data_IF_650257606456
#
_entry.id   IF_650257606456
#
_cell.length_a   1.000
_cell.length_b   1.000
_cell.length_c   1.000
_cell.angle_alpha   90.00
_cell.angle_beta   90.00
_cell.angle_gamma   90.00
#
_symmetry.space_group_name_H-M   'P 1'
#
loop_
_entity.id
_entity.type
_entity.pdbx_description
1 polymer ?
#
# COMPACT_ATOMS: atom_id res chain seq x y z
N UNK A 1 13.17 20.25 14.46
CA UNK A 1 11.82 19.31 14.50
C UNK A 1 12.91 17.45 14.41
N UNK A 2 11.68 16.75 15.34
CA UNK A 2 12.47 15.13 14.80
C UNK A 2 12.42 15.09 14.00
N UNK A 3 13.00 13.83 13.01
CA UNK A 3 12.70 13.13 12.18
C UNK A 3 13.07 11.98 11.63
N UNK A 4 12.92 11.20 10.75
CA UNK A 4 13.48 10.28 10.48
C UNK A 4 14.16 10.16 9.05
N UNK A 5 15.23 10.99 8.75
CA UNK A 5 15.76 11.08 7.42
C UNK A 5 17.37 10.17 6.89
N UNK A 6 17.00 9.81 5.48
CA UNK A 6 17.84 9.28 5.08
C UNK A 6 18.98 10.44 4.13
N UNK A 7 19.56 9.52 4.82
CA UNK A 7 21.17 10.42 4.79
C UNK A 7 22.27 9.80 3.46
N UNK A 8 22.09 8.62 3.33
CA UNK A 8 22.81 8.38 1.91
C UNK A 8 22.04 7.03 1.62
N UNK A 9 22.30 6.71 0.10
CA UNK A 9 21.86 5.40 -0.32
C UNK A 9 22.75 4.02 0.25
N UNK A 10 23.17 3.92 1.42
CA UNK A 10 23.89 3.08 2.22
C UNK A 10 22.68 2.05 3.10
N UNK A 11 23.12 1.08 3.58
CA UNK A 11 22.32 0.63 4.65
C UNK A 11 22.18 0.61 5.72
N UNK A 12 23.23 1.57 6.58
CA UNK A 12 22.73 2.43 7.64
C UNK A 12 22.86 4.19 7.78
N UNK A 13 22.52 4.15 6.22
CA UNK A 13 22.24 5.36 6.26
C UNK A 13 20.71 6.00 6.33
N UNK A 14 19.57 5.15 7.11
CA UNK A 14 18.23 5.95 7.95
C UNK A 14 18.84 6.81 9.24
N UNK A 15 18.60 7.44 9.74
CA UNK A 15 19.39 8.02 11.14
C UNK A 15 17.91 8.86 11.49
N UNK A 16 17.58 8.67 12.85
CA UNK A 16 16.85 9.37 13.73
C UNK A 16 17.71 10.93 13.79
N UNK A 17 17.39 12.23 13.21
CA UNK A 17 17.52 13.06 13.81
C UNK A 17 16.56 14.00 14.91
N UNK A 18 17.14 15.03 15.41
CA UNK A 18 16.56 16.19 16.39
C UNK A 18 16.33 17.32 16.40
N UNK A 19 17.00 17.58 14.84
CA UNK A 19 17.35 19.70 14.77
C UNK A 19 17.04 19.84 13.40
N UNK A 20 16.34 18.74 12.68
CA UNK A 20 15.72 19.48 11.82
C UNK A 20 15.19 20.50 11.33
N UNK A 21 15.32 20.91 10.76
CA UNK A 21 14.74 22.13 10.64
C UNK A 21 13.41 22.15 10.19
N UNK A 22 12.26 22.39 10.87
CA UNK A 22 10.98 22.83 10.66
C UNK A 22 10.63 23.25 9.19
N UNK A 23 9.46 22.45 8.17
CA UNK A 23 9.21 22.80 6.81
C UNK A 23 8.60 24.14 6.71
N UNK A 24 8.90 25.12 6.07
CA UNK A 24 8.45 26.34 5.67
C UNK A 24 7.21 26.32 4.78
N UNK A 25 5.75 26.84 5.15
CA UNK A 25 4.83 26.70 4.47
C UNK A 25 4.91 27.62 2.98
N UNK A 26 4.85 26.99 1.78
CA UNK A 26 4.42 27.83 0.85
C UNK A 26 3.10 28.00 0.89
N UNK A 27 2.90 29.40 -0.34
CA UNK A 27 1.23 29.83 -0.17
C UNK A 27 0.29 29.32 -0.40
N UNK A 28 0.38 27.84 -1.93
CA UNK A 28 -0.41 26.66 -1.13
C UNK A 28 -0.52 25.49 -0.89
N UNK A 29 0.59 25.48 -0.25
CA UNK A 29 0.67 24.47 0.66
C UNK A 29 0.41 24.31 2.65
N UNK A 30 -0.06 23.03 2.93
CA UNK A 30 -0.55 22.89 4.19
C UNK A 30 0.60 22.26 4.86
N UNK A 31 1.01 23.04 5.86
CA UNK A 31 2.12 22.30 7.41
C UNK A 31 1.17 21.48 8.20
N UNK A 32 1.25 20.18 8.07
CA UNK A 32 0.26 19.59 9.10
C UNK A 32 0.79 18.76 10.03
N UNK A 33 1.12 18.84 11.70
CA UNK A 33 1.54 18.03 12.21
C UNK A 33 1.52 16.61 12.33
N UNK A 34 2.26 16.09 12.59
CA UNK A 34 2.13 14.38 12.38
C UNK A 34 1.43 13.91 13.75
N UNK A 35 0.44 13.26 13.92
CA UNK A 35 -0.37 12.46 14.78
C UNK A 35 0.22 10.93 14.56
N UNK A 36 0.27 10.01 14.18
CA UNK A 36 0.71 8.80 13.48
C UNK A 36 1.28 8.55 12.12
N UNK A 37 2.14 7.76 12.20
CA UNK A 37 2.81 7.32 10.32
C UNK A 37 2.72 5.59 10.94
N UNK A 38 2.61 4.96 9.61
CA UNK A 38 2.66 3.58 9.21
C UNK A 38 4.24 3.21 8.50
N UNK A 39 4.48 2.48 8.79
CA UNK A 39 5.42 1.65 8.03
C UNK A 39 5.04 1.09 6.69
N UNK A 40 5.71 0.97 6.05
CA UNK A 40 5.10 0.65 4.25
C UNK A 40 6.06 -0.54 3.75
N UNK A 41 6.14 -1.03 2.82
CA UNK A 41 6.90 -1.92 2.30
C UNK A 41 7.67 -0.99 1.61
N UNK A 42 7.44 0.12 0.87
CA UNK A 42 8.51 0.76 0.15
C UNK A 42 9.41 1.73 1.39
N UNK A 43 9.33 2.04 2.52
CA UNK A 43 10.19 2.32 3.54
C UNK A 43 11.06 1.15 4.11
N UNK A 44 10.35 -0.18 4.31
CA UNK A 44 11.11 -1.28 3.83
C UNK A 44 12.66 -1.65 3.14
N UNK A 45 12.15 -1.37 1.91
CA UNK A 45 12.88 -1.25 0.74
C UNK A 45 13.55 -0.20 0.72
N UNK A 46 13.71 1.32 1.21
CA UNK A 46 14.57 2.06 1.31
C UNK A 46 15.39 2.00 2.62
N UNK A 47 15.18 1.16 3.65
CA UNK A 47 15.85 0.84 4.62
C UNK A 47 16.59 -0.13 4.32
N UNK A 48 15.96 -1.20 3.22
CA UNK A 48 17.43 -2.09 2.62
C UNK A 48 17.89 -1.78 1.47
N UNK A 49 18.03 -0.67 1.03
CA UNK A 49 18.21 0.07 -0.32
C UNK A 49 19.19 -1.05 -1.43
N UNK A 50 20.10 -1.79 -0.54
CA UNK A 50 21.45 -2.09 -1.07
C UNK A 50 20.57 -3.56 -1.59
N UNK A 51 19.72 -4.15 -1.05
CA UNK A 51 19.10 -5.44 -1.35
C UNK A 51 17.99 -4.99 -2.58
N UNK A 52 18.03 -4.09 -2.73
CA UNK A 52 16.70 -3.79 -3.70
C UNK A 52 16.87 -2.53 -4.39
N UNK A 53 17.50 -2.99 -5.60
CA UNK A 53 18.25 -1.62 -6.72
C UNK A 53 17.44 -1.20 -7.84
N UNK A 54 16.03 -1.42 -7.91
CA UNK A 54 15.11 -1.22 -8.45
C UNK A 54 14.73 0.09 -7.61
N UNK A 55 14.47 0.16 -6.25
CA UNK A 55 14.23 1.26 -5.10
C UNK A 55 15.38 2.23 -5.10
N UNK A 56 16.45 1.87 -5.72
CA UNK A 56 17.89 2.62 -5.35
C UNK A 56 17.51 3.63 -6.66
N UNK A 57 17.49 3.00 -7.65
CA UNK A 57 16.90 3.53 -9.41
C UNK A 57 15.72 4.61 -9.03
N UNK A 58 14.83 4.47 -8.00
CA UNK A 58 13.48 4.99 -7.97
C UNK A 58 13.77 6.04 -7.29
N UNK A 59 14.47 6.19 -6.38
CA UNK A 59 14.89 7.10 -5.50
C UNK A 59 15.76 8.24 -6.40
N UNK A 60 16.44 7.88 -7.43
CA UNK A 60 17.83 8.71 -8.23
C UNK A 60 16.92 9.30 -9.34
N UNK A 61 15.66 8.48 -10.21
CA UNK A 61 14.89 8.84 -11.20
C UNK A 61 15.21 10.32 -11.53
N UNK A 62 15.08 11.27 -10.62
CA UNK A 62 15.08 12.56 -11.10
C UNK A 62 16.77 13.63 -10.99
N UNK A 63 17.38 12.51 -10.38
CA UNK A 63 18.96 12.75 -10.49
C UNK A 63 19.48 12.56 -11.76
N UNK A 64 18.95 11.86 -12.34
CA UNK A 64 19.79 11.11 -13.75
C UNK A 64 20.56 9.91 -13.47
N UNK A 65 20.00 8.92 -12.39
CA UNK A 65 20.96 7.93 -11.93
C UNK A 65 21.99 7.96 -11.40
N UNK A 66 22.70 9.85 -10.77
CA UNK A 66 23.88 9.97 -10.18
C UNK A 66 23.72 9.67 -9.10
N UNK A 67 23.95 9.53 -8.34
CA UNK A 67 24.51 8.76 -6.34
C UNK A 67 24.75 10.19 -5.94
N UNK A 68 26.04 10.75 -6.64
CA UNK A 68 26.43 12.10 -6.29
C UNK A 68 25.81 13.30 -6.31
N UNK A 69 24.58 13.38 -7.13
CA UNK A 69 23.09 14.35 -6.63
C UNK A 69 22.17 13.79 -5.88
N UNK A 70 22.25 12.69 -4.58
CA UNK A 70 21.49 12.55 -3.96
C UNK A 70 21.29 13.60 -3.16
N UNK A 71 20.03 14.09 -2.40
CA UNK A 71 20.21 14.57 -0.90
C UNK A 71 19.46 14.07 0.03
N UNK A 72 19.85 13.82 1.15
CA UNK A 72 18.66 13.20 2.08
C UNK A 72 17.26 14.02 2.23
N UNK A 73 16.66 12.96 2.38
CA UNK A 73 15.45 13.02 2.44
C UNK A 73 14.80 12.26 3.50
N UNK A 74 13.79 13.04 4.26
CA UNK A 74 12.69 12.58 5.35
C UNK A 74 11.93 11.76 4.53
N UNK A 75 11.56 10.20 5.20
CA UNK A 75 11.55 9.02 4.30
C UNK A 75 9.44 8.95 5.04
N UNK A 76 9.03 7.97 4.75
CA UNK A 76 7.64 7.90 4.87
C UNK A 76 6.70 9.25 4.16
N UNK A 77 5.43 8.35 4.06
CA UNK A 77 4.38 8.18 2.78
C UNK A 77 3.11 8.15 3.49
N UNK A 78 2.98 7.50 4.69
CA UNK A 78 1.72 7.03 5.37
C UNK A 78 1.62 7.68 6.95
N UNK A 79 0.43 8.52 6.64
CA UNK A 79 0.24 9.02 7.98
C UNK A 79 -1.17 10.06 8.12
N UNK A 80 -1.29 10.37 9.17
CA UNK A 80 -2.67 11.30 9.44
C UNK A 80 -1.80 12.70 10.76
N UNK A 81 -3.03 13.59 11.07
CA UNK A 81 -2.39 14.36 11.50
C UNK A 81 -3.13 15.93 11.64
N UNK A 82 -2.73 16.60 12.38
CA UNK A 82 -3.81 18.12 12.15
C UNK A 82 -3.09 19.51 11.85
N UNK A 83 -3.95 19.75 10.92
CA UNK A 83 -3.54 21.22 9.94
C UNK A 83 -2.71 22.18 11.09
N UNK A 84 -1.29 22.68 11.18
CA UNK A 84 -0.76 23.39 11.91
C UNK A 84 -1.09 24.70 11.67
N UNK A 85 -0.80 24.74 10.14
CA UNK A 85 -0.54 26.24 9.37
C UNK A 85 -1.33 25.46 7.80
N UNK A 86 -1.34 27.05 7.53
CA UNK A 86 -2.31 27.07 6.03
C UNK A 86 -1.06 28.19 5.35
N UNK A 87 -1.12 27.91 3.76
CA UNK A 87 -0.36 28.92 3.35
C UNK A 87 -1.63 29.81 2.79
N UNK A 88 -1.45 31.48 2.48
CA UNK A 88 -2.11 32.82 2.07
C UNK A 88 -3.25 32.15 1.17
N UNK A 89 -3.08 31.21 0.00
CA UNK A 89 -3.54 30.87 -1.31
C UNK A 89 -4.49 29.74 -0.89
N UNK A 90 -4.58 29.25 0.31
CA UNK A 90 -5.25 27.89 0.60
C UNK A 90 -6.73 28.42 1.22
N UNK A 91 -7.71 27.74 0.25
CA UNK A 91 -8.82 27.81 0.73
C UNK A 91 -9.26 27.06 1.80
N UNK A 92 -9.48 28.44 3.00
CA UNK A 92 -9.57 27.39 4.03
C UNK A 92 -11.42 26.48 4.30
N UNK A 93 -12.21 26.73 3.30
CA UNK A 93 -13.34 25.64 3.22
C UNK A 93 -13.15 24.15 2.79
N UNK A 94 -11.48 24.19 1.98
CA UNK A 94 -10.41 22.97 2.11
C UNK A 94 -10.40 22.21 3.14
N UNK A 95 -9.37 23.51 4.05
CA UNK A 95 -8.69 22.90 5.13
C UNK A 95 -8.68 24.02 6.31
N UNK A 96 -8.31 23.76 7.17
CA UNK A 96 -8.02 25.30 8.14
C UNK A 96 -7.35 24.50 9.56
N UNK A 97 -6.48 25.25 10.24
CA UNK A 97 -5.75 24.81 11.16
C UNK A 97 -6.48 24.26 12.38
N UNK A 98 -6.29 22.67 12.91
CA UNK A 98 -6.84 22.13 13.36
C UNK A 98 -7.89 20.85 13.05
N UNK A 99 -7.74 21.28 11.73
CA UNK A 99 -8.43 19.95 11.23
C UNK A 99 -7.97 18.94 11.06
N UNK A 100 -8.30 17.59 11.54
CA UNK A 100 -7.73 16.30 11.23
C UNK A 100 -7.70 16.01 9.60
N UNK A 101 -6.38 15.54 9.39
CA UNK A 101 -6.41 15.20 7.67
C UNK A 101 -5.19 14.00 7.55
N UNK A 102 -5.27 13.43 6.22
CA UNK A 102 -4.12 12.87 5.61
C UNK A 102 -3.72 13.56 4.08
N UNK A 103 -3.17 13.08 3.45
CA UNK A 103 -2.70 13.58 2.28
C UNK A 103 -2.28 12.49 1.21
N UNK A 104 -2.58 12.57 0.23
CA UNK A 104 -2.31 12.21 -1.00
C UNK A 104 -0.55 12.29 -1.36
N UNK A 105 -0.03 11.55 -0.73
CA UNK A 105 1.75 11.66 -1.39
C UNK A 105 2.41 11.74 -2.19
N UNK A 106 1.31 10.95 -3.65
CA UNK A 106 1.85 11.18 -4.83
C UNK A 106 1.88 12.87 -5.68
N UNK A 107 2.45 13.22 -5.67
CA UNK A 107 2.92 14.75 -5.78
C UNK A 107 2.27 14.84 -7.70
N UNK A 108 1.70 15.17 -8.48
CA UNK A 108 1.54 15.41 -9.85
C UNK A 108 1.88 16.67 -10.30
N UNK A 109 1.78 16.68 -11.74
CA UNK A 109 2.29 17.75 -12.06
C UNK A 109 1.26 18.80 -12.73
N UNK A 110 0.19 18.25 -12.63
CA UNK A 110 -1.14 18.85 -12.66
C UNK A 110 -1.61 19.05 -14.50
N UNK A 111 -0.40 19.05 -15.05
CA UNK A 111 -0.59 19.72 -16.99
C UNK A 111 -0.05 18.77 -17.88
N UNK A 112 0.43 17.15 -17.35
CA UNK A 112 0.54 16.58 -18.60
C UNK A 112 -0.48 16.19 -18.67
N UNK A 113 -0.57 14.70 -20.41
CA UNK A 113 -1.67 14.42 -20.70
C UNK A 113 -2.74 13.82 -19.95
N UNK A 114 -1.90 12.57 -19.09
CA UNK A 114 -2.71 11.90 -17.91
C UNK A 114 -2.84 12.75 -16.97
N UNK A 115 -2.72 13.67 -16.12
CA UNK A 115 -3.12 14.63 -15.71
C UNK A 115 -4.41 15.53 -15.82
N UNK A 116 -4.50 15.96 -17.28
CA UNK A 116 -5.77 16.78 -18.43
C UNK A 116 -6.34 15.65 -17.95
N UNK A 117 -6.27 14.44 -18.63
CA UNK A 117 -7.53 13.24 -18.44
C UNK A 117 -7.76 12.58 -17.31
N UNK A 118 -8.04 12.81 -16.05
CA UNK A 118 -8.42 12.49 -14.87
C UNK A 118 -7.56 11.27 -14.40
N UNK A 119 -6.27 11.02 -15.16
CA UNK A 119 -5.37 10.21 -14.46
C UNK A 119 -3.89 10.71 -13.75
N UNK A 120 -4.30 11.42 -12.45
CA UNK A 120 -3.28 11.94 -12.22
C UNK A 120 -2.49 10.72 -11.31
N UNK A 121 -3.13 10.02 -10.80
CA UNK A 121 -2.21 8.93 -10.47
C UNK A 121 -1.18 8.17 -11.33
N UNK A 122 -1.23 8.21 -12.42
CA UNK A 122 -0.15 7.72 -13.35
C UNK A 122 0.57 9.32 -14.34
N UNK A 123 0.61 10.00 -13.42
CA UNK A 123 1.57 11.16 -13.91
C UNK A 123 2.72 10.98 -14.63
N UNK A 124 2.98 11.18 -15.83
CA UNK A 124 4.36 11.21 -15.90
C UNK A 124 5.78 11.58 -15.45
N UNK A 125 5.32 13.19 -14.57
CA UNK A 125 6.69 13.65 -13.68
C UNK A 125 5.99 13.24 -12.16
N UNK A 126 5.49 12.48 -11.84
CA UNK A 126 4.94 12.02 -10.40
C UNK A 126 6.24 11.53 -9.68
N UNK A 127 5.71 12.87 -8.40
CA UNK A 127 6.89 12.80 -7.22
C UNK A 127 6.15 12.22 -5.96
N UNK A 128 6.90 11.70 -5.38
CA UNK A 128 6.53 10.68 -4.32
C UNK A 128 7.26 11.33 -3.07
N UNK A 129 6.76 11.81 -2.16
CA UNK A 129 7.20 12.23 -0.76
C UNK A 129 7.37 11.30 0.12
N UNK A 130 8.42 11.14 0.50
CA UNK A 130 9.25 10.23 1.35
C UNK A 130 9.96 9.52 0.75
N UNK A 131 9.87 9.14 -0.93
CA UNK A 131 10.97 8.51 -1.90
C UNK A 131 11.83 9.82 -2.61
N UNK A 132 11.31 10.63 -3.28
CA UNK A 132 11.81 11.61 -3.89
C UNK A 132 12.27 12.94 -3.39
N UNK A 133 11.08 13.51 -2.27
CA UNK A 133 11.30 14.42 -1.54
C UNK A 133 11.00 13.89 -0.28
N UNK A 134 10.83 14.96 0.84
CA UNK A 134 10.52 14.69 2.23
C UNK A 134 8.91 14.66 2.49
N UNK A 135 9.23 13.24 3.51
CA UNK A 135 8.32 12.78 3.73
C UNK A 135 7.50 13.23 4.99
N UNK A 136 6.93 11.84 5.77
CA UNK A 136 5.97 12.16 6.70
C UNK A 136 6.64 11.34 8.32
N UNK A 137 7.57 10.85 8.38
CA UNK A 137 8.55 10.45 9.77
C UNK A 137 9.36 11.43 10.21
N UNK A 138 8.26 12.66 10.72
CA UNK A 138 8.79 13.95 11.29
C UNK A 138 7.47 14.07 11.94
N UNK A 139 7.87 15.18 12.71
CA UNK A 139 6.98 15.94 13.74
C UNK A 139 5.80 16.95 12.85
N UNK A 140 6.54 17.47 11.49
CA UNK A 140 5.72 18.11 11.06
C UNK A 140 6.06 17.96 9.21
N UNK A 141 5.17 17.90 8.26
CA UNK A 141 5.12 17.66 6.99
C UNK A 141 4.25 18.56 6.36
N UNK A 142 4.69 19.17 5.15
CA UNK A 142 4.48 19.61 4.17
C UNK A 142 3.87 19.58 3.07
N UNK A 143 2.55 19.62 2.64
CA UNK A 143 1.71 19.24 1.36
C UNK A 143 1.21 20.29 0.42
N UNK A 144 0.50 20.05 -0.74
CA UNK A 144 0.40 21.05 -1.60
C UNK A 144 -1.30 21.02 -0.89
N UNK A 145 -1.97 21.37 -0.57
CA UNK A 145 -3.45 22.44 -0.27
C UNK A 145 -4.14 21.16 -0.85
N UNK A 146 -4.14 21.16 -2.53
CA UNK A 146 -4.77 20.04 -3.61
C UNK A 146 -4.59 18.47 -2.98
N UNK A 147 -3.64 17.91 -2.16
CA UNK A 147 -3.35 16.63 -1.96
C UNK A 147 -3.84 16.47 -0.66
N UNK A 148 -4.27 17.37 0.23
CA UNK A 148 -5.03 17.01 1.38
C UNK A 148 -6.03 16.67 1.47
N UNK A 149 -6.44 15.76 2.30
CA UNK A 149 -7.87 14.51 2.87
C UNK A 149 -7.97 15.05 3.59
N UNK A 150 -9.02 15.90 3.96
CA UNK A 150 -10.09 16.60 5.26
C UNK A 150 -10.91 15.33 5.64
N UNK A 151 -10.50 14.38 6.72
CA UNK A 151 -11.08 13.70 7.62
C UNK A 151 -12.27 13.84 8.21
N UNK A 152 -12.45 15.57 8.89
CA UNK A 152 -13.43 15.95 9.54
C UNK A 152 -14.73 15.55 8.56
N UNK A 153 -14.78 16.02 7.11
CA UNK A 153 -15.88 15.90 6.50
C UNK A 153 -16.38 13.98 6.64
N UNK A 154 -15.73 13.21 7.44
CA UNK A 154 -16.25 12.02 7.20
C UNK A 154 -15.91 11.10 8.99
N UNK A 155 -16.00 11.90 9.56
CA UNK A 155 -16.20 11.81 10.53
C UNK A 155 -15.06 12.00 11.83
N UNK A 156 -14.28 12.95 11.28
CA UNK A 156 -12.93 12.63 12.11
C UNK A 156 -12.40 11.50 13.01
N UNK A 157 -12.39 12.24 14.10
CA UNK A 157 -11.13 10.59 14.96
C UNK A 157 -12.27 9.76 15.33
N UNK A 158 -13.64 10.29 15.46
CA UNK A 158 -14.81 9.34 16.41
C UNK A 158 -14.58 8.16 15.25
N UNK A 159 -14.46 8.21 13.48
CA UNK A 159 -14.75 7.36 12.74
C UNK A 159 -13.57 6.78 11.99
N UNK A 160 -12.52 7.53 11.89
CA UNK A 160 -11.25 7.01 11.64
C UNK A 160 -10.10 7.77 12.76
N UNK A 161 -10.42 7.16 13.38
CA UNK A 161 -9.04 7.15 14.40
C UNK A 161 -7.33 6.79 14.21
N UNK A 162 -6.85 7.93 14.21
CA UNK A 162 -5.11 8.06 14.22
C UNK A 162 -4.91 6.22 13.64
N UNK A 163 -4.79 5.19 14.66
CA UNK A 163 -3.82 4.02 14.29
C UNK A 163 -4.91 3.55 12.51
N UNK A 164 -5.71 3.89 11.94
CA UNK A 164 -6.24 3.60 11.31
C UNK A 164 -6.04 4.94 9.58
N UNK A 165 -6.28 6.26 10.23
CA UNK A 165 -5.51 7.25 9.49
C UNK A 165 -4.40 7.38 9.09
N UNK A 166 -3.44 6.33 9.92
CA UNK A 166 -2.09 6.61 9.35
C UNK A 166 -1.27 5.61 8.13
N UNK A 167 -2.27 5.04 8.11
CA UNK A 167 -2.28 3.96 6.52
C UNK A 167 -3.33 3.97 5.18
N UNK A 168 -3.69 5.06 5.39
CA UNK A 168 -4.84 4.66 4.21
C UNK A 168 -4.50 5.20 2.98
N UNK A 169 -3.01 5.68 3.02
CA UNK A 169 -2.27 5.64 1.70
C UNK A 169 -2.24 4.49 1.44
N UNK A 170 -1.79 3.27 1.93
CA UNK A 170 -1.41 2.21 1.44
C UNK A 170 -2.92 0.90 1.69
N UNK A 171 -3.98 1.44 2.29
CA UNK A 171 -5.24 1.19 2.19
C UNK A 171 -6.00 1.15 0.50
N UNK A 172 -5.68 2.40 0.49
CA UNK A 172 -6.07 2.97 -0.93
C UNK A 172 -5.75 2.11 -2.29
N UNK A 173 -4.46 1.34 -1.83
CA UNK A 173 -3.58 0.53 -3.36
C UNK A 173 -4.66 -0.56 -3.24
N UNK A 174 -5.05 -1.06 -2.42
CA UNK A 174 -5.95 -2.30 -2.09
C UNK A 174 -7.56 -2.01 -2.42
N UNK A 175 -8.18 -0.59 -2.01
CA UNK A 175 -8.93 -0.36 -2.55
C UNK A 175 -9.57 -0.18 -4.17
N UNK A 176 -8.19 0.73 -4.65
CA UNK A 176 -8.02 1.04 -6.28
C UNK A 176 -7.81 -0.25 -6.75
N UNK A 177 -7.28 -1.51 -6.55
CA UNK A 177 -6.99 -2.76 -7.05
C UNK A 177 -8.02 -3.45 -6.73
N UNK A 178 -9.02 -3.91 -6.16
CA UNK A 178 -9.81 -4.41 -5.85
C UNK A 178 -11.74 -3.90 -6.74
N UNK A 179 -11.42 -2.53 -6.63
CA UNK A 179 -12.48 -1.99 -7.21
C UNK A 179 -12.25 -2.07 -8.74
N UNK A 180 -11.34 -2.07 -9.57
CA UNK A 180 -10.80 -1.85 -10.96
C UNK A 180 -10.64 -3.73 -11.57
N UNK A 181 -10.82 -4.93 -10.13
CA UNK A 181 -11.65 -5.81 -10.41
C UNK A 181 -12.85 -6.03 -10.42
N UNK A 182 -13.60 -5.11 -9.61
CA UNK A 182 -15.01 -4.99 -10.11
C UNK A 182 -15.58 -6.21 -9.43
N UNK A 183 -15.23 -6.98 -7.85
CA UNK A 183 -15.37 -8.48 -7.79
C UNK A 183 -16.71 -8.09 -7.31
N UNK A 184 -17.94 -7.71 -6.71
CA UNK A 184 -18.97 -7.85 -6.50
C UNK A 184 -19.64 -9.16 -7.13
N UNK A 185 -19.96 -10.04 -6.66
CA UNK A 185 -20.87 -11.02 -7.20
C UNK A 185 -19.75 -12.17 -7.51
N UNK A 186 -18.49 -12.36 -7.45
CA UNK A 186 -17.45 -12.83 -8.11
C UNK A 186 -16.64 -13.50 -7.26
N UNK A 187 -16.00 -14.62 -7.82
CA UNK A 187 -14.79 -15.52 -7.44
C UNK A 187 -13.37 -14.71 -7.45
N UNK A 188 -12.64 -14.68 -6.25
CA UNK A 188 -11.61 -13.78 -5.95
C UNK A 188 -10.36 -14.87 -5.64
N UNK A 189 -9.45 -14.77 -6.14
CA UNK A 189 -7.78 -15.09 -5.95
C UNK A 189 -6.91 -14.18 -5.28
N UNK A 190 -6.47 -13.95 -4.29
CA UNK A 190 -5.16 -13.17 -3.78
C UNK A 190 -3.95 -13.44 -3.43
N UNK A 191 -2.98 -13.42 -4.19
CA UNK A 191 -1.74 -14.01 -4.18
C UNK A 191 -0.72 -13.19 -3.19
N UNK A 192 -0.18 -13.39 -2.12
CA UNK A 192 0.06 -12.87 -1.52
C UNK A 192 -0.75 -12.48 -0.11
N UNK A 193 -0.28 -12.84 1.20
CA UNK A 193 -0.92 -12.91 2.40
C UNK A 193 -0.36 -11.87 3.39
N UNK A 194 0.78 -10.37 3.00
CA UNK A 194 1.44 -9.20 3.39
C UNK A 194 0.28 -8.58 3.59
N UNK A 195 0.29 -7.18 4.28
CA UNK A 195 -0.55 -6.07 4.52
C UNK A 195 -1.17 -5.51 3.32
N UNK A 196 -1.02 -5.83 2.37
CA UNK A 196 -1.54 -5.57 1.35
C UNK A 196 -3.12 -6.36 0.51
N UNK A 197 -2.23 -7.62 0.79
CA UNK A 197 -3.28 -8.93 0.39
C UNK A 197 -4.12 -8.54 1.78
N UNK A 198 -3.99 -8.71 2.90
CA UNK A 198 -4.58 -8.81 4.02
C UNK A 198 -5.70 -7.25 3.96
N UNK A 199 -5.50 -6.52 3.35
CA UNK A 199 -6.19 -5.28 3.27
C UNK A 199 -7.25 -5.61 2.39
N UNK A 200 -6.55 -6.11 1.10
CA UNK A 200 -7.31 -6.98 -0.43
C UNK A 200 -8.61 -7.14 -0.11
N UNK A 201 -8.03 -8.37 0.63
CA UNK A 201 -9.02 -9.85 1.53
C UNK A 201 -10.48 -8.77 2.03
N UNK A 202 -9.98 -7.86 2.96
CA UNK A 202 -10.89 -7.53 3.81
C UNK A 202 -12.28 -6.52 2.97
N UNK A 203 -11.21 -5.73 1.70
CA UNK A 203 -12.30 -4.85 0.77
C UNK A 203 -12.87 -5.46 -0.04
N UNK A 204 -12.19 -6.70 -0.44
CA UNK A 204 -12.82 -7.84 -1.49
C UNK A 204 -14.29 -7.88 -1.12
N UNK A 205 -14.10 -8.63 0.32
CA UNK A 205 -14.98 -8.98 0.95
C UNK A 205 -16.34 -8.06 1.60
N UNK A 206 -15.93 -6.53 1.62
CA UNK A 206 -16.77 -5.47 2.01
C UNK A 206 -17.34 -5.31 0.68
N UNK A 207 -16.40 -4.90 -0.77
CA UNK A 207 -17.56 -5.02 -2.11
C UNK A 207 -18.43 -5.93 -2.63
N UNK A 208 -18.08 -7.22 -1.82
CA UNK A 208 -18.98 -8.57 -2.25
C UNK A 208 -18.83 -9.26 -3.12
N UNK A 209 -16.76 -9.48 -2.69
CA UNK A 209 -16.06 -11.16 -3.34
C UNK A 209 -18.05 -12.65 -2.76
N UNK A 210 -18.23 -13.11 -3.91
CA UNK A 210 -18.59 -14.58 -3.41
C UNK A 210 -17.66 -15.27 -2.55
N UNK A 211 -16.27 -15.85 -2.98
CA UNK A 211 -15.42 -16.55 -2.58
C UNK A 211 -14.14 -15.78 -2.94
N UNK A 212 -13.22 -15.74 -1.72
CA UNK A 212 -12.06 -15.24 -1.59
C UNK A 212 -11.11 -16.70 -1.48
N UNK A 213 -9.81 -16.96 -2.37
CA UNK A 213 -8.55 -17.68 -2.13
C UNK A 213 -7.92 -16.99 -1.56
N UNK A 214 -6.97 -17.38 -0.77
CA UNK A 214 -5.65 -16.17 -0.71
C UNK A 214 -4.49 -17.08 -0.56
N UNK A 215 -3.30 -16.98 -1.21
CA UNK A 215 -2.24 -17.81 -1.19
C UNK A 215 -1.22 -17.36 -0.51
N UNK A 216 -0.11 -17.49 -0.20
CA UNK A 216 1.37 -17.34 0.19
C UNK A 216 2.02 -18.27 -0.01
N UNK A 217 3.69 -17.67 0.20
CA UNK A 217 4.77 -18.65 0.43
C UNK A 217 4.84 -19.00 1.75
N UNK A 218 5.42 -19.85 2.29
CA UNK A 218 5.90 -20.04 3.52
C UNK A 218 7.90 -20.22 3.00
N UNK A 219 7.97 -19.06 3.65
CA UNK A 219 9.80 -19.34 3.45
C UNK A 219 10.32 -20.28 4.28
N UNK A 220 11.58 -20.67 4.52
CA UNK A 220 12.29 -21.50 5.41
C UNK A 220 12.03 -21.54 6.71
N UNK A 221 11.57 -20.67 7.70
CA UNK A 221 11.38 -20.32 8.78
C UNK A 221 9.34 -20.09 8.82
N UNK A 222 8.85 -20.04 8.33
CA UNK A 222 7.69 -19.32 8.06
C UNK A 222 6.11 -20.09 8.38
N UNK A 223 6.30 -21.43 8.31
CA UNK A 223 4.77 -21.90 8.41
C UNK A 223 3.80 -21.76 9.06
N UNK A 224 4.62 -21.56 10.80
CA UNK A 224 3.72 -20.72 11.84
C UNK A 224 3.42 -19.81 11.81
N UNK A 225 4.43 -18.74 10.84
CA UNK A 225 4.20 -17.42 11.08
C UNK A 225 2.88 -17.39 9.80
N UNK A 226 2.89 -17.55 8.75
CA UNK A 226 2.31 -18.04 7.67
C UNK A 226 0.62 -18.59 8.06
N UNK A 227 1.05 -19.55 8.71
CA UNK A 227 -0.60 -20.16 9.32
C UNK A 227 -1.43 -18.53 10.31
N UNK A 228 -0.84 -18.19 11.26
CA UNK A 228 -0.95 -17.26 11.97
C UNK A 228 -1.84 -15.95 10.93
N UNK A 229 -0.93 -15.61 9.64
CA UNK A 229 -1.87 -14.75 8.91
C UNK A 229 -2.86 -15.38 7.95
N UNK A 230 -2.83 -16.87 7.79
CA UNK A 230 -3.84 -17.33 6.85
C UNK A 230 -5.44 -17.28 8.10
N UNK A 231 -4.79 -17.22 9.52
CA UNK A 231 -6.23 -17.03 10.67
C UNK A 231 -6.31 -15.66 10.16
N UNK A 232 -5.58 -14.62 10.43
CA UNK A 232 -5.79 -13.03 10.30
C UNK A 232 -6.77 -13.00 8.49
N UNK A 233 -6.12 -13.51 7.98
CA UNK A 233 -6.87 -13.48 6.20
C UNK A 233 -8.14 -14.04 6.54
N UNK A 234 -8.48 -15.20 7.27
CA UNK A 234 -10.01 -16.23 7.20
C UNK A 234 -10.84 -15.15 7.95
N UNK A 235 -9.88 -14.48 9.01
CA UNK A 235 -10.80 -13.40 10.00
C UNK A 235 -11.53 -12.13 9.15
N UNK A 236 -10.42 -11.57 7.97
CA UNK A 236 -10.96 -10.51 6.95
C UNK A 236 -12.02 -11.01 5.98
N UNK A 237 -12.07 -12.14 6.07
CA UNK A 237 -12.93 -13.08 5.17
C UNK A 237 -13.00 -13.78 3.42
N UNK A 238 -11.20 -14.05 3.83
CA UNK A 238 -11.13 -15.19 2.93
C UNK A 238 -11.37 -16.58 3.25
N UNK A 239 -12.67 -17.38 2.43
CA UNK A 239 -12.72 -18.47 2.46
C UNK A 239 -11.45 -19.73 2.44
N UNK A 240 -10.65 -19.49 1.93
CA UNK A 240 -9.84 -20.55 1.93
C UNK A 240 -8.46 -20.29 1.30
N UNK A 241 -7.15 -20.61 2.82
CA UNK A 241 -5.70 -20.40 3.01
C UNK A 241 -5.52 -22.05 2.19
N UNK A 242 -3.97 -21.17 1.14
CA UNK A 242 -2.90 -21.77 0.52
C UNK A 242 -1.53 -21.97 0.96
N UNK A 243 -1.00 -22.73 0.91
CA UNK A 243 0.63 -22.44 0.97
C UNK A 243 1.20 -22.89 -0.12
N UNK A 244 1.74 -22.29 -1.13
CA UNK A 244 2.13 -22.35 -2.33
C UNK A 244 3.48 -22.83 -2.02
N UNK A 245 4.34 -23.11 -1.24
CA UNK A 245 5.41 -23.96 -1.02
C UNK A 245 5.80 -25.37 -0.80
N UNK A 246 5.93 -25.68 -2.46
CA UNK A 246 5.77 -27.26 -2.33
C UNK A 246 6.82 -28.13 -1.52
N UNK A 247 7.58 -27.55 -1.03
CA UNK A 247 8.19 -28.30 -0.42
C UNK A 247 8.00 -28.25 0.96
N UNK A 248 7.34 -27.03 1.42
CA UNK A 248 6.73 -27.03 2.92
C UNK A 248 5.42 -27.77 3.08
N UNK A 249 4.55 -27.26 1.85
CA UNK A 249 3.00 -27.88 1.68
C UNK A 249 3.32 -28.45 0.23
N UNK A 250 3.60 -29.76 -0.25
CA UNK A 250 3.45 -30.41 -0.95
C UNK A 250 2.27 -30.18 -1.76
N UNK A 251 1.06 -30.80 -1.27
CA UNK A 251 -0.30 -30.71 -1.81
C UNK A 251 -1.22 -29.78 -1.74
N UNK A 252 -0.76 -28.68 -1.03
CA UNK A 252 -1.98 -27.65 -0.99
C UNK A 252 -1.53 -26.73 -2.32
N UNK A 253 -0.97 -26.46 -3.04
CA UNK A 253 -1.01 -26.46 -4.35
C UNK A 253 -1.62 -26.93 -5.58
N UNK A 254 -1.94 -28.19 -5.58
CA UNK A 254 -2.75 -29.14 -6.28
C UNK A 254 -3.93 -28.78 -5.90
N UNK A 255 -3.92 -29.11 -4.25
CA UNK A 255 -5.59 -28.69 -3.66
C UNK A 255 -6.29 -27.28 -4.26
N UNK A 256 -5.46 -26.34 -4.31
CA UNK A 256 -5.73 -24.95 -4.53
C UNK A 256 -6.46 -25.09 -6.17
N UNK A 257 -5.24 -25.44 -6.82
CA UNK A 257 -5.52 -25.41 -8.39
C UNK A 257 -6.97 -26.71 -8.92
N UNK A 258 -7.35 -27.79 -7.94
CA UNK A 258 -7.88 -28.77 -8.28
C UNK A 258 -9.45 -28.32 -7.29
N UNK A 259 -9.10 -26.70 -6.42
CA UNK A 259 -10.46 -26.43 -5.92
C UNK A 259 -11.12 -25.11 -6.84
N UNK A 260 -10.13 -24.58 -7.44
CA UNK A 260 -10.10 -23.45 -7.97
C UNK A 260 -10.72 -24.02 -9.59
N UNK A 261 -10.36 -25.15 -9.83
CA UNK A 261 -10.63 -25.62 -11.31
C UNK A 261 -12.02 -26.08 -11.41
N UNK A 262 -12.68 -26.41 -9.85
CA UNK A 262 -14.34 -26.65 -9.70
C UNK A 262 -15.03 -25.36 -9.78
N UNK A 263 -14.27 -24.23 -9.90
CA UNK A 263 -15.40 -22.97 -9.56
C UNK A 263 -15.70 -22.68 -11.35
N UNK A 264 -17.45 -22.17 -11.26
CA UNK A 264 -17.82 -22.00 -12.66
C UNK A 264 -16.82 -21.26 -13.72
N UNK A 265 -16.98 -21.67 -14.56
CA UNK A 265 -16.21 -21.11 -15.96
C UNK A 265 -14.39 -21.87 -15.85
N UNK A 266 -14.23 -22.88 -14.57
CA UNK A 266 -12.73 -23.47 -14.61
C UNK A 266 -11.86 -22.57 -13.87
N UNK A 267 -12.00 -21.75 -13.17
CA UNK A 267 -11.25 -20.52 -12.66
C UNK A 267 -11.58 -19.60 -11.99
N UNK A 268 -11.08 -18.99 -11.12
CA UNK A 268 -11.87 -17.69 -10.54
C UNK A 268 -11.32 -16.52 -11.52
N UNK A 269 -12.68 -15.59 -11.14
CA UNK A 269 -12.77 -14.26 -12.02
C UNK A 269 -12.20 -12.94 -11.95
N UNK A 270 -11.36 -12.79 -10.67
CA UNK A 270 -10.12 -12.10 -11.08
C UNK A 270 -9.17 -12.89 -9.96
N UNK A 271 -7.96 -12.45 -10.18
CA UNK A 271 -6.72 -12.46 -9.57
C UNK A 271 -6.07 -11.14 -9.27
N UNK A 272 -6.24 -11.04 -8.02
CA UNK A 272 -5.15 -9.69 -7.30
C UNK A 272 -3.77 -10.09 -7.37
N UNK A 273 -2.85 -10.23 -7.78
CA UNK A 273 -1.46 -10.33 -7.20
C UNK A 273 -0.75 -9.25 -7.02
N UNK A 274 -0.47 -9.38 -5.29
CA UNK A 274 -0.24 -8.56 -4.09
C UNK A 274 1.31 -8.54 -3.37
N UNK A 275 2.34 -9.48 -4.11
CA UNK A 275 3.23 -10.11 -3.70
C UNK A 275 4.23 -9.58 -4.47
N UNK A 276 4.67 -9.26 -5.91
CA UNK A 276 5.44 -8.94 -6.36
C UNK A 276 6.34 -10.57 -6.87
N UNK A 277 6.03 -11.78 -6.19
CA UNK A 277 6.92 -13.29 -6.36
C UNK A 277 6.43 -13.64 -7.56
N UNK A 278 7.64 -14.14 -8.96
CA UNK A 278 7.66 -14.15 -9.64
C UNK A 278 6.56 -15.36 -9.94
N UNK A 279 6.38 -16.70 -8.75
CA UNK A 279 5.98 -17.83 -8.73
C UNK A 279 4.47 -17.29 -8.86
N UNK A 280 3.96 -16.42 -8.23
CA UNK A 280 2.54 -15.78 -8.47
C UNK A 280 1.81 -15.35 -9.12
N UNK A 281 3.28 -14.73 -10.45
CA UNK A 281 2.27 -14.55 -11.67
C UNK A 281 1.87 -15.63 -12.33
N UNK A 282 3.29 -16.83 -12.56
CA UNK A 282 2.28 -18.30 -13.07
C UNK A 282 1.25 -18.98 -12.28
N UNK A 283 1.10 -18.64 -11.03
CA UNK A 283 -0.26 -18.89 -9.87
C UNK A 283 -1.62 -18.47 -10.64
N UNK A 284 -0.91 -17.05 -10.72
CA UNK A 284 -2.36 -15.89 -11.10
C UNK A 284 -2.83 -16.44 -12.92
N UNK A 285 -1.67 -16.58 -13.76
CA UNK A 285 -2.17 -17.30 -15.45
C UNK A 285 -2.98 -18.42 -14.76
N UNK A 286 -2.70 -19.43 -14.15
CA UNK A 286 -2.69 -21.11 -13.76
C UNK A 286 -4.70 -21.05 -13.14
N UNK A 287 -4.48 -19.70 -12.06
CA UNK A 287 -6.11 -19.96 -11.56
C UNK A 287 -7.19 -19.18 -12.39
N UNK A 288 -6.79 -18.09 -13.03
CA UNK A 288 -7.36 -17.43 -13.70
C UNK A 288 -8.35 -18.24 -14.74
N UNK A 289 -9.58 -17.85 -14.91
CA UNK A 289 -10.75 -18.71 -15.49
C UNK A 289 -10.55 -17.98 -17.38
N UNK A 290 -10.94 -18.54 -18.37
CA UNK A 290 -11.01 -17.91 -19.60
C UNK A 290 -12.04 -16.44 -19.67
N UNK A 291 -11.49 -15.31 -20.23
CA UNK A 291 -12.52 -14.40 -20.14
C UNK A 291 -11.78 -13.80 -18.68
N UNK A 292 -11.36 -14.01 -17.88
CA UNK A 292 -10.98 -13.55 -16.55
C UNK A 292 -9.93 -12.09 -16.24
N UNK A 293 -10.06 -11.61 -15.17
CA UNK A 293 -8.64 -10.83 -15.23
C UNK A 293 -7.52 -10.95 -14.25
N UNK A 294 -6.67 -10.60 -14.42
CA UNK A 294 -5.53 -10.38 -13.50
C UNK A 294 -5.03 -9.15 -13.39
N UNK A 295 -5.00 -8.57 -12.14
CA UNK A 295 -4.64 -6.99 -11.35
C UNK A 295 -3.18 -6.91 -10.48
N UNK A 296 -2.28 -6.21 -11.28
CA UNK A 296 -1.17 -6.39 -10.83
C UNK A 296 -0.42 -5.06 -9.81
N UNK A 297 -0.85 -5.27 -8.71
CA UNK A 297 0.09 -4.70 -7.73
C UNK A 297 1.52 -4.83 -7.12
N UNK A 298 1.63 -6.07 -6.91
CA UNK A 298 2.80 -6.41 -6.31
C UNK A 298 4.04 -6.16 -7.46
N UNK A 299 5.17 -5.60 -6.83
CA UNK A 299 6.40 -5.20 -7.86
C UNK A 299 7.16 -6.19 -7.64
N UNK A 300 7.36 -6.60 -9.10
CA UNK A 300 8.66 -7.62 -9.02
C UNK A 300 10.01 -6.90 -8.21
N UNK A 301 10.83 -7.99 -7.35
CA UNK A 301 12.15 -7.19 -7.16
C UNK A 301 13.42 -7.26 -8.23
N UNK A 302 13.09 -8.50 -9.10
CA UNK A 302 13.85 -8.11 -10.47
C UNK A 302 12.79 -8.56 -11.92
N UNK A 303 13.14 -8.23 -12.97
CA UNK A 303 12.64 -8.52 -14.40
C UNK A 303 11.98 -10.10 -13.82
N UNK A 304 10.62 -10.42 -14.34
CA UNK A 304 10.80 -11.91 -14.64
C UNK A 304 11.05 -12.92 -15.74
N UNK A 305 11.62 -13.81 -15.37
CA UNK A 305 12.28 -14.99 -15.84
C UNK A 305 11.27 -15.43 -16.89
N UNK A 306 10.61 -15.54 -16.59
CA UNK A 306 9.04 -16.53 -17.66
C UNK A 306 7.73 -16.26 -16.96
N UNK A 307 7.31 -15.83 -18.29
CA UNK A 307 5.63 -15.78 -17.88
C UNK A 307 5.12 -16.36 -18.92
N UNK A 308 4.27 -17.32 -19.33
CA UNK A 308 3.74 -18.18 -21.07
C UNK A 308 2.87 -17.28 -21.41
N UNK A 309 2.69 -16.05 -21.72
CA UNK A 309 2.06 -15.16 -22.22
C UNK A 309 0.78 -16.41 -23.54
N UNK A 310 1.23 -16.95 -23.95
CA UNK A 310 0.63 -17.80 -24.80
C UNK A 310 -0.62 -18.52 -24.38
N UNK A 311 -0.41 -19.17 -22.75
CA UNK A 311 -1.01 -20.17 -22.42
C UNK A 311 -1.90 -19.58 -21.54
N UNK A 312 -1.34 -18.37 -20.82
CA UNK A 312 -1.97 -17.92 -19.29
C UNK A 312 -2.56 -16.42 -20.38
N UNK A 313 -1.97 -16.21 -21.03
CA UNK A 313 -3.34 -14.33 -21.19
C UNK A 313 -4.11 -14.42 -22.50
N UNK A 314 -3.08 -14.66 -24.05
CA UNK A 314 -3.98 -15.07 -25.28
C UNK A 314 -4.73 -16.44 -25.28
N UNK A 315 -4.66 -17.30 -24.91
CA UNK A 315 -5.56 -18.49 -25.33
C UNK A 315 -6.49 -18.59 -24.64
N UNK A 316 -6.31 -17.95 -23.39
CA UNK A 316 -7.56 -17.68 -22.39
C UNK A 316 -8.63 -16.63 -22.24
N UNK A 317 -7.46 -15.27 -23.25
CA UNK A 317 -8.34 -14.22 -23.45
C UNK A 317 -8.79 -12.94 -22.11
N UNK A 318 -7.32 -13.03 -21.20
CA UNK A 318 -7.16 -13.19 -20.07
C UNK A 318 -7.13 -11.13 -20.26
N UNK A 319 -7.59 -10.47 -19.48
CA UNK A 319 -7.08 -9.64 -19.05
C UNK A 319 -5.98 -9.19 -18.17
N UNK A 320 -4.70 -8.51 -18.41
CA UNK A 320 -3.61 -8.06 -17.32
C UNK A 320 -3.87 -6.79 -17.31
N UNK A 321 -4.18 -6.18 -16.17
CA UNK A 321 -3.63 -4.72 -15.86
C UNK A 321 -3.24 -4.45 -14.64
N UNK A 322 -1.96 -3.42 -15.06
CA UNK A 322 -1.26 -2.52 -13.68
C UNK A 322 -1.88 -2.25 -13.14
N UNK A 323 -1.48 -2.16 -11.36
CA UNK A 323 -2.18 -1.46 -10.91
C UNK A 323 -0.80 -0.36 -10.11
N UNK A 324 -1.24 0.93 -10.29
CA UNK A 324 -0.61 2.04 -9.76
C UNK A 324 -0.81 2.87 -8.71
N UNK A 325 -0.28 3.12 -7.03
CA UNK A 325 -1.30 3.76 -6.33
C UNK A 325 -2.59 3.49 -6.16
N UNK A 326 -3.41 5.03 -6.16
CA UNK A 326 -4.49 5.13 -5.87
C UNK A 326 -4.97 5.93 -7.15
N UNK A 327 -6.71 6.02 -7.57
CA UNK A 327 -6.98 7.07 -8.52
C UNK A 327 -7.09 8.40 -7.54
N UNK A 328 -6.50 9.03 -7.92
CA UNK A 328 -7.00 10.60 -7.47
C UNK A 328 -7.59 11.19 -8.24
N UNK A 329 -8.84 11.72 -7.29
CA UNK A 329 -8.85 11.36 -6.11
C UNK A 329 -10.16 10.77 -5.42
N UNK A 330 -10.60 10.07 -6.79
CA UNK A 330 -11.71 9.17 -6.86
C UNK A 330 -11.45 7.76 -5.39
N UNK A 331 -10.30 6.80 -6.09
CA UNK A 331 -10.23 6.26 -4.75
C UNK A 331 -10.00 6.37 -3.12
N UNK A 332 -9.94 7.98 -2.60
CA UNK A 332 -10.39 8.42 -1.12
C UNK A 332 -10.87 8.34 -0.93
N UNK A 333 -12.29 8.90 -1.86
CA UNK A 333 -13.54 9.34 -1.48
C UNK A 333 -14.43 7.85 -1.18
N UNK A 334 -13.75 7.25 -1.93
CA UNK A 334 -14.64 5.60 -1.93
C UNK A 334 -14.20 5.30 -0.82
N UNK A 335 -12.97 4.77 -0.61
CA UNK A 335 -12.25 4.39 0.58
C UNK A 335 -12.65 5.14 1.99
N UNK A 336 -13.09 6.47 1.73
CA UNK A 336 -13.49 6.98 3.21
C UNK A 336 -14.76 6.93 2.95
N UNK A 337 -15.83 6.85 2.29
CA UNK A 337 -17.29 6.53 2.96
C UNK A 337 -17.50 4.87 2.87
N UNK A 338 -16.41 4.28 2.45
CA UNK A 338 -16.56 2.67 3.23
C UNK A 338 -16.10 2.95 4.25
N UNK A 339 -15.31 3.60 4.88
CA UNK A 339 -14.92 3.09 6.72
C UNK A 339 -15.81 4.16 7.45
N UNK A 340 -16.20 5.42 6.95
CA UNK A 340 -17.44 5.68 7.45
C UNK A 340 -18.97 5.18 7.64
N UNK A 341 -18.65 3.90 6.65
CA UNK A 341 -20.41 3.30 6.82
C UNK A 341 -20.09 2.32 7.52
N UNK A 342 -21.18 2.12 8.86
CA UNK A 342 -20.89 1.42 10.10
C UNK A 342 -21.26 -0.51 9.28
N UNK A 343 -22.09 -0.01 7.92
CA UNK A 343 -22.68 -1.62 7.70
C UNK A 343 -21.75 -2.41 6.17
N UNK A 344 -20.57 -1.40 6.03
CA UNK A 344 -19.86 -2.14 5.68
C UNK A 344 -18.76 -3.05 6.13
N UNK A 345 -18.44 -2.62 7.45
CA UNK A 345 -17.92 -3.31 8.31
C UNK A 345 -16.35 -3.40 8.29
N UNK A 346 -15.98 -2.57 6.82
CA UNK A 346 -14.25 -2.66 7.35
C UNK A 346 -13.57 -1.93 7.75
N UNK A 347 -13.95 -1.20 8.60
CA UNK A 347 -13.17 -0.69 9.87
C UNK A 347 -12.85 -2.12 11.08
N UNK A 348 -14.12 -2.74 11.63
CA UNK A 348 -13.59 -3.86 12.01
C UNK A 348 -12.48 -4.92 11.25
N UNK A 349 -12.82 -5.18 10.54
CA UNK A 349 -11.62 -5.96 9.74
C UNK A 349 -10.54 -5.54 9.54
N UNK A 350 -10.46 -4.40 9.57
CA UNK A 350 -8.94 -3.45 9.49
C UNK A 350 -8.03 -3.17 10.86
N UNK A 351 -8.83 -3.33 12.23
CA UNK A 351 -8.59 -3.21 13.45
C UNK A 351 -7.82 -4.56 13.86
N UNK A 352 -7.77 -5.42 12.91
CA UNK A 352 -7.44 -6.94 13.11
C UNK A 352 -6.04 -7.08 12.77
N UNK A 353 -5.81 -5.95 11.77
CA UNK A 353 -4.08 -6.41 11.56
C UNK A 353 -2.74 -4.95 11.53
N UNK A 354 -3.85 -4.33 12.30
CA UNK A 354 -2.94 -3.28 13.51
C UNK A 354 -2.43 -3.69 14.16
N UNK A 355 -0.99 -3.23 14.85
CA UNK A 355 -0.06 -3.70 16.17
C UNK A 355 -0.77 -3.01 17.31
N UNK A 356 -0.82 -3.34 18.47
CA UNK A 356 -1.77 -3.14 19.66
C UNK A 356 -0.50 -1.67 19.88
N UNK A 357 1.07 -1.44 19.78
CA UNK A 357 1.40 -0.86 20.35
C UNK A 357 2.69 0.09 19.25
N UNK A 358 2.33 1.71 19.34
CA UNK A 358 2.80 2.01 18.16
C UNK A 358 4.43 2.41 18.96
N UNK A 359 5.41 2.61 17.88
CA UNK A 359 6.80 2.92 17.70
C UNK A 359 6.97 4.10 17.88
N UNK A 360 7.62 4.74 18.46
CA UNK A 360 8.13 5.91 18.75
C UNK A 360 9.13 5.86 17.44
N UNK A 361 9.56 7.25 16.11
CA UNK A 361 10.29 7.40 15.59
C UNK A 361 12.02 7.46 15.99
N UNK A 362 12.26 7.46 17.21
CA UNK A 362 13.40 7.50 18.26
C UNK A 362 13.68 5.32 18.33
N UNK A 363 12.77 5.01 18.21
CA UNK A 363 13.20 3.41 18.45
C UNK A 363 12.59 2.90 16.86
N UNK A 364 12.79 3.38 15.75
CA UNK A 364 12.48 3.21 14.56
C UNK A 364 12.79 1.69 14.08
N UNK A 365 14.32 1.64 14.84
CA UNK A 365 14.78 0.26 13.74
C UNK A 365 13.77 -0.78 14.26
N UNK A 366 13.56 -0.85 16.06
CA UNK A 366 12.31 -1.68 16.21
C UNK A 366 11.65 -2.16 15.54
N UNK A 367 11.16 -0.96 15.10
CA UNK A 367 9.61 -0.44 14.35
C UNK A 367 10.17 -1.30 13.34
N UNK A 368 11.00 -1.11 12.13
CA UNK A 368 11.36 -2.03 10.72
C UNK A 368 11.86 -3.37 11.05
N UNK A 369 12.22 -3.89 12.33
CA UNK A 369 12.74 -5.02 12.64
C UNK A 369 10.80 -6.01 12.64
N UNK A 370 10.14 -5.21 13.58
CA UNK A 370 8.53 -6.13 13.62
C UNK A 370 8.47 -6.43 12.45
N UNK A 371 8.23 -5.07 11.80
CA UNK A 371 7.84 -5.40 9.96
C UNK A 371 8.44 -6.58 9.37
N UNK A 372 9.17 -6.46 9.33
CA UNK A 372 10.86 -7.24 8.40
C UNK A 372 10.09 -8.79 8.94
N UNK A 373 10.43 -8.80 10.62
CA UNK A 373 9.93 -9.97 11.07
C UNK A 373 8.22 -10.46 10.76
N UNK A 374 7.58 -9.60 10.03
CA UNK A 374 6.61 -9.76 10.01
C UNK A 374 5.26 -10.45 11.32
N UNK A 375 6.38 -9.67 12.49
CA UNK A 375 5.55 -9.70 13.66
C UNK A 375 3.85 -9.13 13.82
N UNK A 376 4.15 -7.42 12.95
CA UNK A 376 3.54 -6.55 12.80
C UNK A 376 2.89 -6.45 11.51
N UNK A 377 1.55 -6.64 10.69
CA UNK A 377 1.15 -6.00 9.76
C UNK A 377 1.38 -4.78 9.19
N UNK A 378 -0.06 -3.88 10.36
CA UNK A 378 0.55 -2.81 10.18
C UNK A 378 1.36 -1.84 11.63
N UNK A 379 2.13 -1.40 11.54
CA UNK A 379 2.74 -0.60 12.50
C UNK A 379 2.85 0.40 12.92
N UNK A 380 2.01 1.15 13.76
CA UNK A 380 2.57 2.72 13.77
C UNK A 380 3.91 3.21 14.06
N UNK A 381 4.31 4.40 13.87
CA UNK A 381 4.95 5.03 14.50
C UNK A 381 4.46 6.66 14.72
N UNK A 382 4.99 7.12 15.85
CA UNK A 382 4.94 8.20 16.39
C UNK A 382 6.13 9.01 16.45
N UNK A 383 5.72 10.85 16.41
CA UNK A 383 6.68 11.67 16.26
C UNK A 383 7.52 12.00 17.76
#
# INVERSE_FOLDING_TARGET
MQALKKQSLTRDGLEFVRDEPEPRVGHGDVKIRVEAASICGTDQSIYHIIDRPGMRDEMLVYNGGDVSRYQPIIIGHEFCGEVAEVGEDVDQGLCRPGDYVTAEMHISCGFCQQCRTGQRHICRNIRVKGVHMDGAFAEFVVVPSDNVINLERFGGRDVIPPRIGAFLDALGNSVHTVMEGNVAGKTVAILGCGAQGLMATAVARTLGATRIYVTDFSGKEGAARLANRFETAKELGADFCFDTNETASPRQKDELLERVGTERGGGVDVVLEMSGAEAAYNDAGAMVKNGGQILLLGIPAWPLKSFDFGKYAVWKGVTIRGIFGRRMFETWYAMLDLLASEKSGLKARLEKIIAREAVPLSDFERGFELVRKQEAVKLLLTP
#
